data_IF_155600992644
#
_entry.id   IF_155600992644
#
_cell.length_a   1.000
_cell.length_b   1.000
_cell.length_c   1.000
_cell.angle_alpha   90.00
_cell.angle_beta   90.00
_cell.angle_gamma   90.00
#
_symmetry.space_group_name_H-M   'P 1'
#
loop_
_entity.id
_entity.type
_entity.pdbx_description
1 polymer ?
#
# COMPACT_ATOMS: atom_id res chain seq x y z
N UNK A 1 17.41 -28.52 0.23
CA UNK A 1 18.31 -27.11 1.36
C UNK A 1 16.78 -26.88 1.76
N UNK A 2 16.71 -26.74 3.20
CA UNK A 2 15.32 -25.91 4.05
C UNK A 2 15.53 -24.46 3.00
N UNK A 3 13.85 -24.24 2.56
CA UNK A 3 13.91 -23.21 1.86
C UNK A 3 13.95 -21.83 3.28
N UNK A 4 14.48 -20.71 2.88
CA UNK A 4 14.77 -19.65 4.22
C UNK A 4 14.45 -18.22 3.07
N UNK A 5 13.90 -17.50 3.85
CA UNK A 5 13.31 -15.85 2.60
C UNK A 5 13.74 -15.03 3.52
N UNK A 6 14.50 -14.32 2.95
CA UNK A 6 14.59 -12.71 3.90
C UNK A 6 13.68 -11.79 2.73
N UNK A 7 12.84 -10.91 3.85
CA UNK A 7 11.65 -10.02 2.91
C UNK A 7 12.23 -8.85 3.36
N UNK A 8 12.76 -8.11 2.63
CA UNK A 8 13.25 -6.36 2.47
C UNK A 8 12.67 -5.21 2.14
N UNK A 9 12.01 -4.73 3.31
CA UNK A 9 11.18 -3.36 3.05
C UNK A 9 11.70 -2.51 3.80
N UNK A 10 11.66 -0.85 3.66
CA UNK A 10 12.03 -0.30 4.16
C UNK A 10 10.95 0.25 5.11
N UNK A 11 10.99 0.93 6.15
CA UNK A 11 10.41 1.54 7.50
C UNK A 11 10.40 3.15 6.94
N UNK A 12 9.85 3.46 5.78
CA UNK A 12 9.61 4.77 5.50
C UNK A 12 8.23 4.55 5.03
N UNK A 13 7.20 3.67 4.87
CA UNK A 13 5.99 3.62 4.47
C UNK A 13 5.90 2.65 4.80
N UNK A 14 4.25 2.65 5.42
CA UNK A 14 3.40 1.78 5.91
C UNK A 14 3.10 0.16 4.75
N UNK A 15 2.79 1.35 3.80
CA UNK A 15 2.44 0.55 2.74
C UNK A 15 3.11 -0.73 2.63
N UNK A 16 4.58 -0.65 1.93
CA UNK A 16 5.72 -1.75 1.18
C UNK A 16 5.72 -2.47 3.56
N UNK A 17 5.62 -2.37 4.14
CA UNK A 17 5.46 -2.69 5.43
C UNK A 17 4.69 -3.40 5.72
N UNK A 18 3.19 -3.17 5.24
CA UNK A 18 2.28 -4.23 5.02
C UNK A 18 1.91 -5.31 4.10
N UNK A 19 2.50 -4.81 2.44
CA UNK A 19 3.10 -5.86 2.04
C UNK A 19 4.07 -6.77 2.55
N UNK A 20 4.96 -6.12 3.05
CA UNK A 20 6.28 -7.63 3.58
C UNK A 20 5.49 -8.41 4.90
N UNK A 21 4.57 -7.55 5.66
CA UNK A 21 3.90 -8.47 6.65
C UNK A 21 3.03 -9.34 5.86
N UNK A 22 2.23 -9.47 4.88
CA UNK A 22 1.69 -10.38 4.21
C UNK A 22 2.18 -11.31 3.48
N UNK A 23 3.26 -10.90 2.99
CA UNK A 23 4.19 -12.42 2.25
C UNK A 23 4.79 -13.05 3.59
N UNK A 24 5.31 -12.28 5.09
CA UNK A 24 5.62 -13.20 5.86
C UNK A 24 4.43 -14.37 6.23
N UNK A 25 3.18 -13.62 6.40
CA UNK A 25 2.70 -14.47 6.99
C UNK A 25 1.74 -15.65 5.75
N UNK A 26 2.40 -15.25 4.63
CA UNK A 26 2.23 -16.23 3.57
C UNK A 26 3.06 -17.33 3.78
N UNK A 27 4.17 -17.11 3.76
CA UNK A 27 5.27 -18.09 4.11
C UNK A 27 5.07 -18.46 5.34
N UNK A 28 4.96 -18.43 6.51
CA UNK A 28 4.62 -18.79 7.85
C UNK A 28 3.37 -20.06 7.62
N UNK A 29 2.58 -19.53 7.02
CA UNK A 29 1.14 -20.53 6.40
C UNK A 29 1.50 -21.24 5.71
N UNK A 30 2.73 -21.31 5.33
CA UNK A 30 3.44 -22.89 4.53
C UNK A 30 4.46 -22.99 4.88
N UNK A 31 4.68 -22.94 6.26
CA UNK A 31 5.96 -23.59 7.08
C UNK A 31 7.24 -23.10 6.79
N UNK A 32 7.05 -21.77 6.28
CA UNK A 32 8.62 -21.59 5.46
C UNK A 32 9.22 -20.45 6.26
N UNK A 33 10.43 -20.50 7.01
CA UNK A 33 11.13 -19.45 7.60
C UNK A 33 11.44 -18.45 6.88
N UNK A 34 10.65 -17.04 7.43
CA UNK A 34 10.85 -15.72 6.62
C UNK A 34 11.32 -14.58 7.33
N UNK A 35 12.04 -14.01 7.38
CA UNK A 35 11.93 -12.38 8.32
C UNK A 35 12.13 -11.20 7.50
N UNK A 36 11.56 -10.89 8.26
CA UNK A 36 11.32 -8.99 7.55
C UNK A 36 12.58 -7.97 8.20
N UNK A 37 13.68 -7.28 6.85
CA UNK A 37 14.48 -6.39 7.36
C UNK A 37 14.13 -5.56 6.74
N UNK A 38 14.60 -4.02 7.30
CA UNK A 38 14.60 -2.89 6.73
C UNK A 38 16.51 -2.55 5.90
N UNK A 39 16.44 -3.04 4.32
CA UNK A 39 17.96 -2.89 3.85
C UNK A 39 18.99 -1.45 4.12
N UNK A 40 17.99 -0.54 4.44
CA UNK A 40 18.91 0.60 4.70
C UNK A 40 19.28 0.38 6.62
N UNK A 41 18.96 -0.51 6.84
CA UNK A 41 19.63 -1.01 8.41
C UNK A 41 21.71 -1.53 7.97
N UNK A 42 21.83 -1.79 7.02
CA UNK A 42 22.77 -2.63 6.50
C UNK A 42 23.76 -1.56 6.75
N UNK A 43 23.47 -0.02 6.29
CA UNK A 43 24.42 1.41 6.02
C UNK A 43 24.74 1.33 7.69
N UNK A 44 24.07 1.07 8.47
CA UNK A 44 24.33 1.59 9.76
C UNK A 44 22.90 2.48 10.33
N UNK A 45 22.61 2.43 11.84
CA UNK A 45 21.63 3.38 12.93
C UNK A 45 21.64 4.59 12.24
N UNK A 46 22.45 4.97 11.97
CA UNK A 46 21.74 6.56 12.18
C UNK A 46 21.47 6.90 10.24
N UNK A 47 22.41 6.23 9.45
CA UNK A 47 21.59 6.07 8.32
C UNK A 47 20.12 5.71 8.07
N UNK A 48 19.61 5.13 8.72
CA UNK A 48 18.10 4.89 8.97
C UNK A 48 17.38 5.54 9.19
N UNK A 49 17.75 5.87 10.48
CA UNK A 49 17.05 7.15 10.86
C UNK A 49 16.88 8.47 10.37
N UNK A 50 18.08 8.70 9.65
CA UNK A 50 18.07 9.89 9.13
C UNK A 50 17.45 9.80 7.67
N UNK A 51 17.07 8.71 6.59
CA UNK A 51 16.66 8.76 5.55
C UNK A 51 15.05 8.43 5.71
N UNK A 52 14.62 8.05 6.97
CA UNK A 52 13.51 7.45 7.82
C UNK A 52 12.57 8.91 7.84
N UNK A 53 13.14 9.54 8.70
CA UNK A 53 13.53 11.05 9.30
C UNK A 53 12.59 12.17 8.18
N UNK A 54 14.24 11.85 7.40
CA UNK A 54 13.96 12.88 6.00
C UNK A 54 12.65 12.90 5.16
N UNK A 55 12.77 11.48 5.05
CA UNK A 55 11.45 11.35 3.81
C UNK A 55 10.43 11.66 4.23
N UNK A 56 9.94 11.45 5.83
CA UNK A 56 8.78 11.22 6.65
C UNK A 56 8.18 12.67 6.48
N UNK A 57 9.51 13.35 6.83
CA UNK A 57 9.57 14.91 6.99
C UNK A 57 9.08 15.42 5.86
N UNK A 58 9.62 15.49 4.90
CA UNK A 58 9.14 16.10 3.41
C UNK A 58 7.40 15.73 3.02
N UNK A 59 7.17 14.34 3.08
CA UNK A 59 5.75 14.35 2.76
C UNK A 59 4.85 15.08 3.76
N UNK A 60 5.27 14.80 4.84
CA UNK A 60 4.38 15.62 6.00
C UNK A 60 4.34 17.00 5.77
N UNK A 61 5.74 17.83 5.48
CA UNK A 61 5.54 18.86 5.71
C UNK A 61 5.49 20.06 3.96
N UNK A 62 6.03 19.02 3.04
CA UNK A 62 5.78 20.09 1.79
C UNK A 62 5.48 18.64 0.59
N UNK A 63 4.17 18.17 0.45
CA UNK A 63 3.63 17.49 -0.60
C UNK A 63 3.64 17.64 -1.98
N UNK A 64 3.62 19.05 -2.38
CA UNK A 64 3.93 19.35 -3.03
C UNK A 64 5.66 19.37 -3.97
N UNK A 65 6.88 19.40 -2.88
CA UNK A 65 8.19 19.31 -3.04
C UNK A 65 8.40 17.89 -3.15
N UNK A 66 7.41 17.21 -2.67
CA UNK A 66 7.63 15.70 -2.65
C UNK A 66 7.20 15.14 -3.97
N UNK A 67 5.99 15.86 -4.83
CA UNK A 67 5.78 15.55 -6.74
C UNK A 67 6.71 16.41 -6.96
N UNK A 68 7.43 17.25 -7.07
CA UNK A 68 8.70 17.94 -7.72
C UNK A 68 9.77 16.95 -7.90
N UNK A 69 9.82 16.33 -6.39
CA UNK A 69 11.02 15.56 -6.30
C UNK A 69 11.16 14.04 -7.46
N UNK A 70 9.49 13.70 -7.35
CA UNK A 70 9.08 12.38 -8.01
C UNK A 70 8.87 12.37 -9.58
N UNK A 71 8.83 13.99 -10.20
CA UNK A 71 8.80 14.24 -11.25
C UNK A 71 10.07 14.21 -11.54
N UNK A 72 11.42 14.92 -11.01
CA UNK A 72 12.51 15.33 -11.29
C UNK A 72 13.30 14.04 -11.15
N UNK A 73 12.92 12.78 -10.71
CA UNK A 73 13.47 11.84 -9.95
C UNK A 73 13.00 10.52 -11.28
N UNK A 74 11.91 10.86 -11.99
CA UNK A 74 11.18 10.80 -13.54
C UNK A 74 12.02 11.03 -14.47
N UNK A 75 12.27 12.40 -14.51
CA UNK A 75 12.68 12.87 -15.80
C UNK A 75 14.51 12.39 -15.89
N UNK A 76 14.90 12.46 -14.50
CA UNK A 76 16.39 11.43 -14.48
C UNK A 76 16.77 9.86 -14.94
N UNK A 77 15.33 9.11 -14.10
CA UNK A 77 15.39 8.22 -15.20
C UNK A 77 15.03 7.78 -16.46
N UNK A 78 14.76 8.79 -17.26
CA UNK A 78 14.22 8.79 -18.57
C UNK A 78 15.69 9.26 -19.34
N UNK A 79 16.65 9.49 -18.50
CA UNK A 79 17.94 9.61 -19.24
C UNK A 79 18.94 8.48 -19.46
N UNK A 80 18.98 7.28 -18.87
CA UNK A 80 19.15 6.04 -18.50
C UNK A 80 20.39 6.06 -17.53
N UNK A 81 20.72 7.01 -16.83
CA UNK A 81 22.27 6.81 -16.01
C UNK A 81 21.64 6.57 -14.37
N UNK A 82 23.13 6.19 -14.34
CA UNK A 82 22.90 5.78 -12.96
C UNK A 82 22.19 6.04 -12.21
N UNK A 83 21.33 5.96 -11.46
CA UNK A 83 20.57 6.70 -10.08
C UNK A 83 21.43 7.00 -8.66
N UNK A 84 20.95 8.01 -8.13
CA UNK A 84 21.85 8.42 -7.41
C UNK A 84 21.28 6.99 -6.14
N UNK A 85 20.12 6.55 -6.78
CA UNK A 85 19.83 5.86 -5.38
C UNK A 85 20.09 4.63 -5.50
N UNK A 86 20.53 4.18 -6.99
CA UNK A 86 21.38 2.93 -6.70
C UNK A 86 22.30 2.93 -6.11
N UNK A 87 23.22 3.97 -6.01
CA UNK A 87 24.74 4.16 -6.01
C UNK A 87 24.48 3.98 -4.26
N UNK A 88 23.60 4.76 -3.85
CA UNK A 88 23.24 4.74 -2.51
C UNK A 88 23.03 3.41 -1.66
N UNK A 89 22.40 2.26 -2.32
CA UNK A 89 22.13 0.91 -2.19
C UNK A 89 23.06 -0.05 -2.45
N UNK A 90 23.82 -0.03 -3.34
CA UNK A 90 24.87 -0.27 -3.79
C UNK A 90 26.21 -0.57 -3.07
N UNK A 91 25.88 0.46 -2.02
CA UNK A 91 27.26 0.87 -0.94
C UNK A 91 26.97 -0.16 0.18
N UNK A 92 25.69 -0.57 0.48
CA UNK A 92 26.07 -1.22 1.57
C UNK A 92 25.62 -3.18 1.32
N UNK A 93 25.78 -3.06 -0.50
CA UNK A 93 25.12 -4.86 -0.89
C UNK A 93 26.30 -5.83 -0.29
N UNK A 94 27.52 -5.49 0.05
CA UNK A 94 28.05 -6.76 0.26
C UNK A 94 28.23 -7.21 1.63
N UNK A 95 27.58 -5.91 2.69
CA UNK A 95 26.60 -6.46 3.99
C UNK A 95 26.26 -6.74 4.09
N UNK A 96 25.27 -7.16 2.70
CA UNK A 96 23.85 -7.64 2.92
C UNK A 96 24.43 -8.62 2.09
N UNK A 97 24.88 -8.85 1.27
CA UNK A 97 25.72 -10.39 0.92
C UNK A 97 25.56 -11.32 1.96
N UNK A 98 27.46 -10.96 3.00
CA UNK A 98 28.16 -11.13 3.88
C UNK A 98 26.47 -11.70 4.75
N UNK A 99 25.39 -11.34 5.34
CA UNK A 99 24.67 -11.87 5.91
C UNK A 99 23.52 -12.44 5.30
N UNK A 100 23.64 -12.48 4.15
CA UNK A 100 22.44 -13.53 3.30
C UNK A 100 22.91 -15.16 3.28
N UNK A 101 24.79 -14.89 3.29
CA UNK A 101 25.66 -16.61 3.50
C UNK A 101 25.48 -16.89 4.69
N UNK A 102 25.97 -15.85 5.63
CA UNK A 102 26.09 -16.18 7.54
C UNK A 102 24.86 -16.72 7.69
N UNK A 103 23.11 -16.68 7.27
CA UNK A 103 22.10 -17.04 7.75
C UNK A 103 21.76 -18.11 6.91
N UNK A 104 21.96 -18.46 5.91
CA UNK A 104 21.86 -19.17 4.45
C UNK A 104 20.57 -18.74 4.04
N UNK A 105 19.97 -17.79 3.71
CA UNK A 105 18.82 -17.49 3.36
C UNK A 105 19.16 -17.92 1.51
N UNK A 106 17.80 -18.50 1.38
CA UNK A 106 18.31 -19.03 -0.31
C UNK A 106 17.06 -17.93 -1.18
N UNK A 107 16.24 -17.30 -0.93
CA UNK A 107 15.81 -16.26 -1.62
C UNK A 107 15.36 -15.11 -0.78
N UNK A 108 15.18 -14.40 -1.93
CA UNK A 108 15.19 -12.63 -1.36
C UNK A 108 13.75 -12.08 -1.90
N UNK A 109 12.80 -11.33 -1.07
CA UNK A 109 12.20 -10.80 -1.36
C UNK A 109 11.83 -9.37 -1.10
N UNK A 110 11.52 -8.35 -2.08
CA UNK A 110 11.93 -6.64 -2.15
C UNK A 110 10.35 -5.87 -2.21
N UNK A 111 9.70 -5.37 -1.11
CA UNK A 111 8.85 -4.67 -1.32
C UNK A 111 9.14 -3.20 -1.77
N UNK A 112 10.30 -3.14 -1.50
CA UNK A 112 10.71 -1.61 -1.39
C UNK A 112 12.12 -1.37 -2.63
N UNK A 113 12.07 -0.53 -3.43
CA UNK A 113 13.19 -0.41 -4.17
C UNK A 113 14.57 -0.42 -3.77
N UNK A 114 14.89 0.08 -2.52
CA UNK A 114 16.04 -0.32 -1.94
C UNK A 114 16.51 -1.23 -1.66
N UNK A 115 16.05 -2.79 -1.61
CA UNK A 115 16.42 -3.76 -1.60
C UNK A 115 16.66 -3.95 -3.11
N UNK A 116 15.50 -4.06 -3.92
CA UNK A 116 15.67 -4.21 -5.46
C UNK A 116 16.76 -3.94 -5.57
N UNK A 117 17.61 -2.19 -5.42
CA UNK A 117 18.72 -1.58 -6.07
C UNK A 117 20.00 -2.90 -5.28
N UNK A 118 19.81 -2.79 -4.12
CA UNK A 118 21.00 -4.03 -3.23
C UNK A 118 21.14 -4.97 -3.91
N UNK A 119 19.96 -5.66 -3.63
CA UNK A 119 20.28 -6.72 -4.93
C UNK A 119 20.54 -6.97 -6.12
N UNK A 120 20.08 -6.34 -7.28
CA UNK A 120 20.63 -5.85 -8.19
C UNK A 120 22.23 -5.44 -8.43
N UNK A 121 22.84 -4.65 -7.53
CA UNK A 121 24.57 -4.45 -7.31
C UNK A 121 25.07 -5.87 -7.26
N UNK A 122 24.77 -6.57 -6.38
CA UNK A 122 25.06 -7.70 -5.34
C UNK A 122 25.21 -8.86 -7.31
N UNK A 123 23.94 -8.75 -8.09
CA UNK A 123 24.12 -9.95 -8.83
C UNK A 123 24.88 -9.02 -10.63
N UNK A 124 25.17 -7.91 -10.50
CA UNK A 124 25.91 -7.12 -11.97
C UNK A 124 26.92 -7.46 -11.29
N UNK A 125 27.80 -7.34 -10.04
CA UNK A 125 29.31 -7.23 -9.56
C UNK A 125 28.75 -9.18 -9.12
N UNK A 126 28.40 -10.11 -9.96
CA UNK A 126 28.71 -11.48 -9.93
C UNK A 126 28.77 -12.00 -8.08
N UNK A 127 28.55 -12.05 -7.16
CA UNK A 127 28.55 -11.55 -5.60
C UNK A 127 27.47 -12.60 -5.23
N UNK A 128 26.03 -12.42 -5.23
CA UNK A 128 25.19 -13.14 -5.26
C UNK A 128 24.67 -13.90 -6.61
N UNK A 129 24.17 -14.97 -6.08
CA UNK A 129 23.74 -16.05 -7.09
C UNK A 129 22.00 -16.58 -6.00
N UNK A 130 21.97 -15.95 -4.94
CA UNK A 130 20.40 -16.45 -4.27
C UNK A 130 19.47 -15.13 -5.16
N UNK A 131 18.38 -15.86 -5.78
CA UNK A 131 16.90 -15.30 -6.36
C UNK A 131 16.56 -14.44 -5.73
N UNK A 132 16.13 -13.33 -6.03
CA UNK A 132 15.65 -11.95 -5.34
C UNK A 132 14.85 -11.67 -6.47
N UNK A 133 13.35 -11.44 -5.36
CA UNK A 133 12.50 -11.34 -6.59
C UNK A 133 11.54 -9.45 -5.72
N UNK A 134 11.30 -9.00 -7.00
CA UNK A 134 10.33 -8.05 -6.47
C UNK A 134 9.10 -7.70 -6.74
N UNK A 135 8.56 -7.03 -5.71
CA UNK A 135 6.94 -6.61 -5.43
C UNK A 135 6.69 -5.13 -5.66
N UNK A 136 5.57 -4.90 -6.96
CA UNK A 136 5.59 -3.18 -7.27
C UNK A 136 4.48 -3.26 -5.85
N UNK A 137 4.44 -2.27 -5.28
CA UNK A 137 3.32 -1.67 -3.94
C UNK A 137 2.93 -0.24 -4.54
N UNK A 138 2.66 0.30 -6.06
CA UNK A 138 1.44 1.23 -6.81
C UNK A 138 1.21 0.30 -8.07
N UNK A 139 0.22 1.06 -8.81
CA UNK A 139 -0.23 0.48 -9.85
C UNK A 139 0.38 1.46 -10.98
N UNK A 140 1.33 1.75 -10.80
CA UNK A 140 2.95 2.31 -11.92
C UNK A 140 4.08 1.93 -11.93
N UNK A 141 4.67 2.16 -12.73
CA UNK A 141 6.50 2.04 -12.67
C UNK A 141 6.51 3.37 -11.77
N UNK A 142 7.04 3.22 -10.84
CA UNK A 142 7.87 4.17 -10.20
C UNK A 142 9.52 4.33 -10.57
N UNK A 143 9.97 5.59 -10.61
CA UNK A 143 11.26 5.87 -11.02
C UNK A 143 12.35 5.25 -10.24
N UNK A 144 13.06 4.59 -11.60
CA UNK A 144 14.54 3.71 -11.26
C UNK A 144 13.83 2.02 -10.85
N UNK A 145 12.45 2.10 -10.87
CA UNK A 145 12.29 0.51 -10.80
C UNK A 145 13.28 -0.19 -12.29
N UNK A 146 13.03 0.23 -13.56
CA UNK A 146 13.34 -0.41 -14.63
C UNK A 146 15.09 -0.62 -14.48
N UNK A 147 15.71 0.25 -13.96
CA UNK A 147 17.35 0.02 -13.60
C UNK A 147 17.67 -1.04 -13.07
N UNK A 148 16.55 -1.72 -12.12
CA UNK A 148 16.77 -2.94 -11.18
C UNK A 148 16.69 -4.41 -12.07
N UNK A 149 17.39 -5.26 -11.51
CA UNK A 149 18.12 -6.56 -12.40
C UNK A 149 17.76 -7.55 -11.31
N UNK A 150 16.40 -8.45 -11.56
CA UNK A 150 16.11 -9.27 -10.52
C UNK A 150 15.95 -10.36 -11.49
N UNK A 151 15.42 -11.45 -10.73
CA UNK A 151 14.97 -12.85 -11.05
C UNK A 151 13.40 -12.85 -11.65
N UNK A 152 12.63 -11.96 -10.90
CA UNK A 152 11.29 -11.58 -11.43
C UNK A 152 10.26 -10.54 -10.47
N UNK A 153 9.57 -10.05 -11.09
CA UNK A 153 9.25 -9.30 -10.30
C UNK A 153 7.55 -9.69 -10.29
N UNK A 154 6.77 -9.07 -9.01
CA UNK A 154 5.71 -9.33 -8.88
C UNK A 154 4.41 -7.85 -9.44
N UNK A 155 4.05 -7.85 -10.55
CA UNK A 155 3.17 -6.91 -10.81
C UNK A 155 1.41 -6.69 -10.53
N UNK A 156 1.04 -5.59 -10.16
CA UNK A 156 0.04 -5.31 -9.54
C UNK A 156 -1.25 -6.07 -10.24
N UNK A 157 -1.26 -5.44 -11.52
CA UNK A 157 -1.95 -6.42 -13.04
C UNK A 157 -1.84 -5.87 -14.17
N UNK A 158 -2.07 -7.07 -15.05
CA UNK A 158 -1.59 -7.52 -16.48
C UNK A 158 -1.56 -6.19 -17.42
N UNK A 159 -2.21 -5.09 -17.17
CA UNK A 159 -2.52 -4.00 -18.24
C UNK A 159 -1.37 -3.15 -17.55
N UNK A 160 -0.64 -3.27 -16.64
CA UNK A 160 0.83 -2.19 -16.71
C UNK A 160 2.02 -3.37 -17.76
N UNK A 161 1.59 -4.42 -18.18
CA UNK A 161 2.90 -5.32 -18.69
C UNK A 161 3.35 -3.83 -19.91
N UNK A 162 2.83 -3.52 -20.63
CA UNK A 162 2.79 -2.85 -22.09
C UNK A 162 4.00 -1.66 -21.14
N UNK A 163 3.87 -0.78 -19.90
CA UNK A 163 4.09 0.37 -19.80
C UNK A 163 5.14 -0.14 -19.23
N UNK A 164 5.31 -1.40 -18.56
CA UNK A 164 7.10 -1.69 -17.79
C UNK A 164 8.10 -2.49 -18.62
N UNK A 165 7.26 -2.73 -19.64
CA UNK A 165 8.00 -3.55 -20.84
C UNK A 165 8.63 -2.47 -21.84
N UNK A 166 8.22 -1.10 -22.25
CA UNK A 166 8.47 -0.22 -22.65
C UNK A 166 9.75 0.99 -21.81
N UNK A 167 9.37 0.57 -20.74
CA UNK A 167 10.50 1.27 -19.69
C UNK A 167 12.14 0.35 -19.67
N UNK A 168 11.90 -0.82 -20.45
CA UNK A 168 13.24 -1.63 -20.43
C UNK A 168 13.10 -2.89 -19.21
N UNK A 169 11.78 -3.07 -18.74
CA UNK A 169 11.85 -4.39 -18.09
C UNK A 169 11.45 -5.23 -18.91
N UNK A 170 12.11 -6.90 -18.66
CA UNK A 170 12.29 -7.64 -19.35
C UNK A 170 10.33 -8.86 -19.22
N UNK A 171 9.82 -8.64 -20.08
CA UNK A 171 8.59 -9.26 -20.12
C UNK A 171 8.66 -10.58 -19.59
N UNK A 172 9.64 -11.62 -19.66
CA UNK A 172 9.13 -13.13 -19.27
C UNK A 172 9.40 -12.95 -17.41
N UNK A 173 10.26 -12.13 -17.10
CA UNK A 173 10.36 -11.54 -15.16
C UNK A 173 9.15 -11.03 -14.87
N UNK A 174 7.97 -10.46 -15.53
CA UNK A 174 6.35 -10.25 -15.55
C UNK A 174 5.69 -10.69 -15.02
N UNK A 175 4.95 -10.85 -13.60
CA UNK A 175 4.27 -11.72 -13.13
C UNK A 175 2.86 -10.60 -12.71
N UNK A 176 2.01 -11.36 -13.55
CA UNK A 176 0.93 -10.05 -12.64
C UNK A 176 -0.42 -10.75 -11.66
N UNK A 177 0.53 -11.10 -10.41
CA UNK A 177 0.28 -11.56 -9.48
C UNK A 177 -0.90 -10.88 -8.34
N UNK A 178 -0.80 -9.80 -8.36
CA UNK A 178 -1.39 -8.53 -7.57
C UNK A 178 0.04 -7.99 -6.70
N UNK A 179 -0.81 -6.94 -5.47
CA UNK A 179 -0.45 -6.53 -4.38
C UNK A 179 -0.77 -7.42 -2.99
N UNK A 180 -0.10 -8.18 -2.44
CA UNK A 180 0.15 -8.70 -1.20
C UNK A 180 -0.71 -8.10 -0.20
N UNK A 181 -1.67 -8.40 0.03
CA UNK A 181 -2.36 -7.79 1.06
C UNK A 181 -2.82 -8.92 2.05
N UNK A 182 -2.68 -8.53 3.74
CA UNK A 182 -3.23 -9.17 4.80
C UNK A 182 -4.21 -10.51 4.02
N UNK A 183 -3.78 -11.89 4.90
CA UNK A 183 -4.27 -13.11 4.62
C UNK A 183 -5.89 -12.70 5.56
N UNK A 184 -5.88 -11.74 6.41
CA UNK A 184 -7.18 -11.60 6.83
C UNK A 184 -8.01 -10.51 6.02
N UNK A 185 -7.92 -10.52 4.58
CA UNK A 185 -8.95 -10.29 3.83
C UNK A 185 -9.20 -11.20 3.17
N UNK A 186 -8.60 -12.56 3.24
CA UNK A 186 -8.79 -13.50 2.40
C UNK A 186 -9.88 -14.16 3.24
N UNK A 187 -10.80 -14.07 4.46
CA UNK A 187 -11.15 -14.74 5.18
C UNK A 187 -12.50 -14.31 4.95
N UNK A 188 -13.82 -15.02 4.23
CA UNK A 188 -15.14 -13.95 4.10
C UNK A 188 -15.62 -13.87 5.69
N UNK A 189 -15.92 -12.74 5.57
CA UNK A 189 -16.67 -12.10 6.63
C UNK A 189 -17.70 -11.63 6.67
N UNK A 190 -18.69 -11.82 6.43
CA UNK A 190 -20.45 -11.20 6.23
C UNK A 190 -20.10 -9.78 7.19
N UNK A 191 -20.85 -8.33 6.31
CA UNK A 191 -20.66 -7.20 6.69
C UNK A 191 -21.73 -6.76 8.13
N UNK A 192 -22.93 -7.76 8.01
CA UNK A 192 -23.75 -8.21 9.34
C UNK A 192 -23.26 -8.71 10.81
N UNK A 193 -22.24 -9.50 9.99
CA UNK A 193 -20.63 -9.97 11.11
C UNK A 193 -20.00 -9.25 11.51
N UNK A 194 -19.03 -8.66 10.60
CA UNK A 194 -18.63 -7.55 10.59
C UNK A 194 -19.16 -6.26 11.73
N UNK A 195 -20.01 -5.71 11.81
CA UNK A 195 -20.86 -4.73 12.33
C UNK A 195 -21.24 -5.30 13.45
N UNK A 196 -21.92 -6.36 14.00
CA UNK A 196 -21.94 -7.45 14.99
C UNK A 196 -20.24 -7.01 15.88
N UNK A 197 -19.35 -7.66 15.13
CA UNK A 197 -18.05 -7.09 16.37
C UNK A 197 -17.43 -6.27 16.59
N UNK A 198 -17.75 -4.89 16.19
CA UNK A 198 -17.79 -3.80 16.40
C UNK A 198 -18.65 -2.89 16.50
N UNK A 199 -19.84 -3.24 17.34
CA UNK A 199 -20.82 -2.85 17.81
C UNK A 199 -21.43 -1.58 17.40
N UNK A 200 -21.87 -1.86 15.62
CA UNK A 200 -21.42 -1.19 14.57
C UNK A 200 -23.55 -1.35 14.26
N UNK A 201 -24.27 0.20 14.97
CA UNK A 201 -26.38 -0.47 14.64
C UNK A 201 -26.58 -0.70 13.43
N UNK A 202 -27.06 -1.68 13.25
CA UNK A 202 -27.45 -2.13 11.37
C UNK A 202 -28.19 -1.45 10.69
N UNK A 203 -29.10 -0.09 11.56
CA UNK A 203 -29.72 0.97 10.56
C UNK A 203 -28.71 1.76 10.09
N UNK A 204 -27.68 2.09 10.85
CA UNK A 204 -26.82 3.17 10.00
C UNK A 204 -25.71 2.89 8.77
N UNK A 205 -25.66 3.63 8.30
CA UNK A 205 -24.40 3.57 6.96
C UNK A 205 -23.25 4.06 7.35
N UNK A 206 -22.50 3.51 7.74
CA UNK A 206 -21.15 3.27 7.58
C UNK A 206 -20.38 3.86 6.79
N UNK A 207 -19.30 5.37 7.14
CA UNK A 207 -18.35 5.79 5.69
C UNK A 207 -17.24 5.64 7.09
N UNK A 208 -16.30 4.83 6.36
CA UNK A 208 -15.26 4.66 7.22
C UNK A 208 -13.76 5.55 6.48
N UNK A 209 -13.19 6.39 7.06
CA UNK A 209 -12.51 7.20 6.82
C UNK A 209 -10.78 7.11 7.11
N UNK A 210 -10.33 6.55 6.14
CA UNK A 210 -8.81 6.61 6.34
C UNK A 210 -7.79 7.15 5.80
N UNK A 211 -6.99 8.34 6.20
CA UNK A 211 -6.55 8.97 5.83
C UNK A 211 -4.67 8.01 6.00
N UNK A 212 -4.58 7.00 6.18
CA UNK A 212 -2.87 6.85 6.77
C UNK A 212 -2.12 7.85 7.68
N UNK A 213 -0.73 7.97 7.47
CA UNK A 213 -0.20 8.99 8.72
C UNK A 213 0.02 10.12 8.31
N UNK A 214 -0.42 10.48 7.22
CA UNK A 214 -0.10 12.31 6.71
C UNK A 214 -1.62 12.54 6.68
N UNK A 215 -1.07 13.64 6.93
CA UNK A 215 -2.28 14.79 7.04
C UNK A 215 -3.55 15.13 8.13
N UNK A 216 -2.97 15.82 8.91
CA UNK A 216 -4.29 15.97 9.57
C UNK A 216 -5.37 16.97 9.26
N UNK A 217 -4.84 17.95 8.53
CA UNK A 217 -5.46 19.42 8.21
C UNK A 217 -6.62 18.79 6.90
N UNK A 218 -5.86 17.67 6.23
CA UNK A 218 -7.05 17.35 5.21
C UNK A 218 -8.04 17.01 5.68
N UNK A 219 -7.65 16.10 7.16
CA UNK A 219 -9.36 15.21 7.66
C UNK A 219 -10.55 15.47 8.34
N UNK A 220 -9.83 16.86 8.69
CA UNK A 220 -10.69 17.95 9.36
C UNK A 220 -11.86 18.66 8.68
N UNK A 221 -11.03 19.06 7.54
CA UNK A 221 -12.15 19.79 6.18
C UNK A 221 -13.07 18.42 5.89
N UNK A 222 -12.44 17.05 5.66
CA UNK A 222 -13.25 15.89 5.12
C UNK A 222 -14.16 15.99 6.61
N UNK A 223 -14.42 15.96 7.60
CA UNK A 223 -15.30 15.82 8.97
C UNK A 223 -16.38 16.27 8.80
N UNK A 224 -16.14 18.13 8.47
CA UNK A 224 -16.75 18.90 8.06
C UNK A 224 -17.64 18.84 7.11
N UNK A 225 -16.86 18.51 6.03
CA UNK A 225 -17.80 18.15 4.98
C UNK A 225 -19.01 17.27 4.94
N UNK A 226 -18.37 16.36 5.81
CA UNK A 226 -19.60 14.81 6.08
C UNK A 226 -20.37 15.49 7.16
N UNK A 227 -20.40 16.60 8.19
CA UNK A 227 -21.51 16.54 9.10
C UNK A 227 -22.28 17.65 8.43
N UNK A 228 -22.20 18.41 7.04
CA UNK A 228 -22.52 19.42 6.66
C UNK A 228 -23.33 18.41 5.88
N UNK A 229 -23.26 17.80 5.36
CA UNK A 229 -24.20 16.89 3.94
C UNK A 229 -24.78 15.41 4.82
N UNK A 230 -24.61 14.98 5.88
CA UNK A 230 -24.79 13.73 6.19
C UNK A 230 -26.27 14.04 7.31
N UNK A 231 -27.18 13.04 6.87
CA UNK A 231 -28.48 12.79 7.91
C UNK A 231 -28.28 11.65 8.93
N UNK A 232 -29.14 11.86 9.92
CA UNK A 232 -29.16 10.85 11.18
C UNK A 232 -29.00 9.24 10.87
N UNK A 233 -28.85 8.92 9.89
CA UNK A 233 -28.66 7.75 9.66
C UNK A 233 -27.08 7.35 9.41
N UNK A 234 -26.28 8.42 9.33
CA UNK A 234 -25.14 8.37 8.72
C UNK A 234 -24.23 8.25 9.99
N UNK A 235 -23.02 7.42 9.44
CA UNK A 235 -21.62 7.32 10.92
C UNK A 235 -20.73 7.29 10.09
N UNK A 236 -19.87 7.86 10.52
CA UNK A 236 -17.90 7.77 10.31
C UNK A 236 -17.52 7.52 11.42
N UNK A 237 -16.78 6.40 10.87
CA UNK A 237 -15.64 5.75 11.69
C UNK A 237 -13.95 6.47 11.14
N UNK A 238 -13.58 6.64 11.47
CA UNK A 238 -12.32 7.42 11.47
C UNK A 238 -11.55 7.13 11.98
N UNK A 239 -10.61 5.93 11.21
CA UNK A 239 -8.96 5.53 11.59
C UNK A 239 -7.55 5.96 11.61
N UNK A 240 -7.40 7.07 12.99
CA UNK A 240 -6.51 7.70 13.43
C UNK A 240 -5.48 6.78 13.58
N UNK A 241 -5.66 5.52 13.21
CA UNK A 241 -3.90 4.92 13.89
C UNK A 241 -3.23 5.22 15.15
N UNK A 242 -1.94 5.35 15.19
CA UNK A 242 -1.20 6.18 16.49
C UNK A 242 -1.42 7.69 16.76
N UNK A 243 -2.19 8.18 15.73
CA UNK A 243 -2.23 9.38 16.28
C UNK A 243 -3.06 10.02 17.12
N UNK A 244 -3.00 9.85 18.80
CA UNK A 244 -3.49 9.62 19.66
C UNK A 244 -4.14 11.11 19.63
N UNK A 245 -3.35 12.26 19.26
CA UNK A 245 -3.92 13.93 18.96
C UNK A 245 -5.01 14.11 18.44
N UNK A 246 -4.88 13.30 17.21
CA UNK A 246 -5.77 13.72 16.09
C UNK A 246 -7.24 13.15 16.92
N UNK A 247 -7.05 11.79 17.26
CA UNK A 247 -8.32 11.53 18.00
C UNK A 247 -8.96 11.99 19.03
N UNK A 248 -8.25 12.59 20.31
CA UNK A 248 -8.64 13.76 21.03
C UNK A 248 -9.23 15.10 20.03
N UNK A 249 -8.74 15.60 19.19
CA UNK A 249 -9.08 17.11 18.45
C UNK A 249 -10.65 16.41 17.79
N UNK A 250 -10.32 15.23 16.58
CA UNK A 250 -11.90 15.19 16.49
C UNK A 250 -12.95 14.88 17.84
N UNK A 251 -12.90 14.40 19.10
CA UNK A 251 -13.28 13.63 19.89
C UNK A 251 -14.11 15.60 20.77
N UNK A 252 -13.20 16.54 20.50
CA UNK A 252 -13.44 17.94 21.21
C UNK A 252 -14.63 18.44 20.42
N UNK A 253 -14.45 18.46 18.50
CA UNK A 253 -14.23 19.11 17.89
C UNK A 253 -16.27 18.58 17.34
N UNK A 254 -16.23 17.65 17.27
CA UNK A 254 -17.70 16.51 17.36
C UNK A 254 -18.56 15.44 17.68
N UNK A 255 -17.92 15.64 19.24
CA UNK A 255 -18.31 15.48 20.62
C UNK A 255 -18.30 12.86 20.50
N UNK A 256 -18.23 13.21 21.49
CA UNK A 256 -17.60 11.40 21.54
C UNK A 256 -18.91 10.52 21.43
N UNK A 257 -20.08 11.21 21.16
CA UNK A 257 -21.09 9.83 20.81
C UNK A 257 -21.89 10.37 19.64
N UNK A 258 -21.43 11.80 18.54
CA UNK A 258 -21.54 11.53 17.71
C UNK A 258 -21.79 11.05 16.55
N UNK A 259 -22.14 11.54 14.75
CA UNK A 259 -22.00 11.00 13.90
C UNK A 259 -20.38 10.98 13.37
N UNK A 260 -19.56 11.73 14.18
CA UNK A 260 -17.94 11.20 13.56
C UNK A 260 -17.13 10.83 14.85
N UNK A 261 -16.94 9.63 14.71
CA UNK A 261 -16.26 8.91 15.66
C UNK A 261 -14.76 8.05 15.85
N UNK A 262 -13.64 8.89 16.13
CA UNK A 262 -12.31 8.58 15.99
C UNK A 262 -11.69 7.09 16.37
N UNK A 263 -11.51 6.51 15.89
CA UNK A 263 -10.50 4.80 16.09
C UNK A 263 -9.30 4.53 16.52
N UNK A 264 -8.91 4.24 17.58
CA UNK A 264 -7.46 4.12 17.89
C UNK A 264 -6.72 3.22 16.85
N UNK A 265 -5.47 3.10 17.23
CA UNK A 265 -4.68 2.25 16.04
C UNK A 265 -5.67 1.03 16.77
N UNK A 266 -5.67 0.04 15.51
CA UNK A 266 -6.59 -1.29 15.62
C UNK A 266 -5.81 -2.22 14.23
N UNK A 267 -5.82 -3.56 14.85
CA UNK A 267 -5.44 -4.80 13.77
C UNK A 267 -6.81 -5.27 13.23
N UNK A 268 -7.51 -4.65 13.85
CA UNK A 268 -9.09 -4.97 13.05
C UNK A 268 -9.00 -4.28 12.01
N UNK A 269 -8.46 -2.99 10.78
CA UNK A 269 -8.62 -2.85 9.57
C UNK A 269 -9.47 -3.33 8.78
N UNK A 270 -9.40 -5.20 8.53
CA UNK A 270 -9.78 -5.86 7.45
C UNK A 270 -11.44 -5.62 8.04
N UNK A 271 -12.03 -6.09 9.42
CA UNK A 271 -13.01 -5.84 9.69
C UNK A 271 -13.81 -4.47 9.64
N UNK A 272 -13.11 -3.43 9.93
CA UNK A 272 -13.75 -1.89 9.61
C UNK A 272 -14.30 -1.95 8.78
N UNK A 273 -13.34 -2.45 7.18
CA UNK A 273 -13.46 -2.46 5.63
C UNK A 273 -14.91 -2.87 5.58
N UNK A 274 -14.95 -4.50 6.00
CA UNK A 274 -15.43 -4.94 5.48
C UNK A 274 -17.44 -4.91 6.02
N UNK A 275 -17.17 -3.95 7.79
CA UNK A 275 -18.41 -3.88 7.91
C UNK A 275 -19.39 -2.14 7.24
N UNK A 276 -18.15 -1.85 6.61
CA UNK A 276 -18.57 -0.22 6.01
C UNK A 276 -19.52 -0.69 4.81
N UNK A 277 -20.19 0.65 4.48
CA UNK A 277 -21.25 0.94 3.16
C UNK A 277 -20.06 1.16 2.16
N UNK A 278 -19.12 2.30 2.60
CA UNK A 278 -18.04 3.56 2.05
C UNK A 278 -17.21 3.71 2.51
N UNK A 279 -15.84 3.75 1.60
CA UNK A 279 -14.70 3.83 2.31
C UNK A 279 -13.84 4.87 1.38
N UNK A 280 -13.47 6.07 2.18
CA UNK A 280 -12.74 7.35 1.91
C UNK A 280 -11.49 7.27 2.64
N UNK A 281 -10.68 6.89 1.61
CA UNK A 281 -9.08 6.84 1.20
C UNK A 281 -8.16 7.91 0.72
N UNK A 282 -6.86 7.93 0.98
CA UNK A 282 -5.86 8.26 0.28
C UNK A 282 -5.70 7.25 -1.16
N UNK A 283 -5.54 7.41 -2.10
CA UNK A 283 -5.58 6.24 -3.31
C UNK A 283 -4.16 5.58 -3.38
N UNK A 284 -3.31 5.22 -2.09
CA UNK A 284 -2.20 4.22 -1.65
C UNK A 284 -2.18 3.13 -2.57
N UNK A 285 -1.44 2.70 -2.65
CA UNK A 285 -1.46 0.73 -3.48
C UNK A 285 -2.19 0.18 -2.58
N UNK A 286 -1.30 -0.02 -1.51
CA UNK A 286 -1.71 -1.01 -0.43
C UNK A 286 -3.35 -0.99 -0.59
N UNK A 287 -3.46 0.40 0.62
CA UNK A 287 -5.38 0.77 0.86
C UNK A 287 -5.78 0.61 -0.70
N UNK A 288 -5.36 1.46 -1.74
CA UNK A 288 -6.61 0.73 -2.28
C UNK A 288 -6.77 -0.59 -2.94
N UNK A 289 -5.63 -1.37 -2.66
CA UNK A 289 -5.78 -2.64 -2.87
C UNK A 289 -6.78 -3.80 -1.73
N UNK A 290 -6.43 -3.45 -0.64
CA UNK A 290 -6.59 -3.98 0.67
C UNK A 290 -8.72 -3.17 0.65
N UNK A 291 -8.73 -2.36 0.30
CA UNK A 291 -10.48 -2.06 -0.01
C UNK A 291 -11.02 -2.68 -1.47
N UNK A 292 -10.54 -3.07 -2.14
CA UNK A 292 -10.54 -4.34 -3.05
C UNK A 292 -11.27 -5.44 -2.55
N UNK A 293 -10.16 -6.07 -1.93
CA UNK A 293 -9.59 -7.44 -1.74
C UNK A 293 -11.04 -7.37 -0.60
N UNK A 294 -11.37 -6.06 0.79
CA UNK A 294 -12.45 -6.29 1.47
C UNK A 294 -13.94 -6.10 0.60
N UNK A 295 -13.81 -5.89 -0.46
CA UNK A 295 -14.78 -5.47 -1.43
C UNK A 295 -15.95 -4.55 -1.05
N UNK A 296 -15.10 -3.12 -0.52
CA UNK A 296 -15.87 -1.93 0.35
C UNK A 296 -16.18 -0.80 -1.29
N UNK A 297 -17.15 -0.23 -1.67
CA UNK A 297 -17.09 0.76 -2.41
C UNK A 297 -15.70 2.09 -1.72
N UNK A 298 -15.28 2.45 -2.82
CA UNK A 298 -13.79 3.17 -2.45
C UNK A 298 -14.34 4.55 -3.42
N UNK A 299 -13.93 5.38 -2.31
CA UNK A 299 -13.71 7.48 -2.68
C UNK A 299 -12.22 7.35 -2.38
N UNK A 300 -11.50 7.82 -3.36
CA UNK A 300 -10.44 8.51 -3.42
C UNK A 300 -10.55 9.53 -2.82
N UNK A 301 -9.99 10.27 -2.34
CA UNK A 301 -9.77 11.37 -1.59
C UNK A 301 -8.11 12.23 -2.32
N UNK A 302 -8.42 13.44 -1.84
CA UNK A 302 -6.67 13.99 -2.41
C UNK A 302 -5.85 13.10 -2.36
N UNK A 303 -5.45 12.96 -3.69
CA UNK A 303 -4.30 12.12 -4.02
C UNK A 303 -3.02 13.18 -3.59
N UNK A 304 -1.28 12.40 -3.39
CA UNK A 304 -0.33 13.28 -3.55
C UNK A 304 0.01 12.96 -4.62
N UNK A 305 0.51 13.73 -5.36
CA UNK A 305 1.33 14.06 -6.97
C UNK A 305 2.30 12.73 -6.63
N UNK A 306 2.25 11.88 -7.76
CA UNK A 306 3.17 10.71 -7.64
C UNK A 306 2.38 9.30 -7.73
N UNK A 307 2.74 8.59 -7.02
CA UNK A 307 2.19 7.30 -7.33
C UNK A 307 0.38 7.28 -6.80
N UNK A 308 0.40 8.20 -6.19
CA UNK A 308 -1.00 7.92 -5.38
C UNK A 308 -1.87 8.83 -6.83
N UNK A 309 -1.47 9.51 -7.33
CA UNK A 309 -2.36 10.18 -8.57
C UNK A 309 -2.42 8.89 -9.75
N UNK A 310 -1.88 8.51 -9.82
CA UNK A 310 -1.27 6.97 -10.89
C UNK A 310 -2.31 5.99 -10.31
N UNK A 311 -2.42 5.55 -9.11
CA UNK A 311 -3.16 4.51 -8.53
C UNK A 311 -4.74 5.02 -8.41
N UNK A 312 -5.02 6.50 -8.51
CA UNK A 312 -6.34 6.94 -8.71
C UNK A 312 -6.65 6.59 -10.09
N UNK A 313 -5.77 6.74 -10.89
CA UNK A 313 -6.24 6.84 -12.33
C UNK A 313 -6.72 5.25 -12.45
N UNK A 314 -5.94 4.74 -11.99
CA UNK A 314 -6.25 2.73 -12.19
C UNK A 314 -7.76 2.82 -11.84
N UNK A 315 -7.42 2.85 -10.44
CA UNK A 315 -9.31 2.26 -9.94
C UNK A 315 -10.27 3.08 -10.70
N UNK A 316 -9.69 4.12 -10.54
CA UNK A 316 -11.00 4.57 -11.81
C UNK A 316 -11.60 4.48 -13.20
N UNK A 317 -9.95 4.47 -13.92
CA UNK A 317 -10.61 3.60 -14.98
C UNK A 317 -11.28 2.07 -15.35
N UNK A 318 -10.77 1.70 -13.79
CA UNK A 318 -11.47 -0.13 -13.71
C UNK A 318 -12.67 0.08 -13.16
N UNK A 319 -13.37 1.29 -13.07
CA UNK A 319 -14.73 1.23 -12.03
C UNK A 319 -14.52 1.13 -10.46
N UNK A 320 -13.66 0.44 -10.40
CA UNK A 320 -12.95 -0.19 -8.86
C UNK A 320 -13.07 1.08 -7.49
N UNK A 321 -12.93 2.66 -7.86
CA UNK A 321 -13.19 3.66 -7.27
C UNK A 321 -13.93 4.84 -8.07
N UNK A 322 -14.24 5.61 -6.83
CA UNK A 322 -14.27 7.31 -7.25
C UNK A 322 -13.12 8.00 -7.04
N UNK A 323 -12.65 9.11 -7.98
CA UNK A 323 -11.46 10.20 -7.57
C UNK A 323 -12.78 11.61 -7.58
N UNK A 324 -12.14 12.01 -5.75
CA UNK A 324 -12.98 13.12 -5.46
C UNK A 324 -11.59 14.49 -5.83
N UNK A 325 -12.04 15.34 -6.55
CA UNK A 325 -11.12 16.99 -6.60
C UNK A 325 -11.08 17.81 -5.22
N UNK A 326 -12.29 17.47 -3.86
CA UNK A 326 -12.26 17.97 -2.76
C UNK A 326 -12.78 17.56 -1.97
N UNK A 327 -12.93 18.05 -0.19
CA UNK A 327 -13.72 16.72 -0.01
C UNK A 327 -15.03 16.97 0.00
N UNK A 328 -16.11 17.97 -0.30
CA UNK A 328 -16.87 18.16 -0.96
C UNK A 328 -17.51 16.62 -1.77
N UNK A 329 -16.97 17.15 -2.47
CA UNK A 329 -17.16 16.02 -4.18
C UNK A 329 -16.86 14.32 -3.42
N UNK A 330 -15.99 14.46 -2.41
CA UNK A 330 -15.51 13.13 -1.56
C UNK A 330 -16.72 12.58 -0.90
N UNK A 331 -17.17 14.04 -0.05
CA UNK A 331 -18.66 13.38 0.99
C UNK A 331 -19.84 12.99 -0.01
N UNK A 332 -19.70 13.67 -1.18
CA UNK A 332 -21.35 13.30 -1.90
C UNK A 332 -21.39 12.12 -2.57
N UNK A 333 -20.23 11.93 -3.08
CA UNK A 333 -19.70 10.39 -4.05
C UNK A 333 -20.01 9.31 -3.03
N UNK A 334 -18.87 9.18 -1.78
CA UNK A 334 -19.47 8.81 -0.77
C UNK A 334 -21.17 8.29 -0.39
N UNK A 335 -21.84 9.54 -0.27
CA UNK A 335 -23.41 9.35 0.24
C UNK A 335 -23.73 8.36 -0.81
N UNK A 336 -23.56 8.94 -1.77
CA UNK A 336 -24.27 8.10 -3.56
C UNK A 336 -24.21 6.92 -3.30
N UNK A 337 -22.79 6.73 -2.98
CA UNK A 337 -22.35 5.00 -3.36
C UNK A 337 -23.05 4.64 -1.77
N UNK A 338 -23.33 5.11 -1.26
CA UNK A 338 -23.99 4.79 0.35
C UNK A 338 -25.66 4.30 0.37
N UNK A 339 -25.93 5.11 -0.44
CA UNK A 339 -27.69 4.93 -0.85
C UNK A 339 -28.37 4.67 -2.32
N UNK A 340 -27.23 4.14 -3.08
CA UNK A 340 -27.55 3.75 -4.02
C UNK A 340 -26.83 2.33 -3.96
N UNK A 341 -27.62 1.09 -3.84
CA UNK A 341 -26.86 -0.45 -3.87
C UNK A 341 -26.57 -0.85 -5.19
N UNK A 342 -27.05 -0.60 -6.63
CA UNK A 342 -26.89 -1.29 -8.02
C UNK A 342 -25.17 -0.66 -8.20
N UNK A 343 -24.99 1.30 -7.85
CA UNK A 343 -23.63 1.03 -8.07
C UNK A 343 -22.57 0.95 -7.09
N UNK A 344 -22.89 1.08 -5.99
CA UNK A 344 -22.16 0.36 -5.24
C UNK A 344 -21.58 -1.58 -5.57
N UNK A 345 -22.78 -2.11 -5.63
CA UNK A 345 -22.31 -3.36 -6.18
C UNK A 345 -21.81 -3.54 -8.14
N UNK A 346 -22.19 -2.56 -8.93
CA UNK A 346 -21.27 -2.25 -10.02
C UNK A 346 -19.77 -2.30 -9.76
N UNK A 347 -19.12 -1.48 -8.26
CA UNK A 347 -17.78 -1.01 -8.12
C UNK A 347 -17.61 -2.30 -7.26
N UNK A 348 -18.05 -3.16 -6.13
CA UNK A 348 -17.76 -4.22 -6.16
C UNK A 348 -17.58 -5.57 -6.80
N UNK A 349 -17.82 -5.11 -7.95
CA UNK A 349 -17.81 -6.23 -9.20
C UNK A 349 -16.43 -5.87 -9.66
N UNK A 350 -16.47 -4.17 -10.24
CA UNK A 350 -15.13 -4.45 -11.09
C UNK A 350 -14.26 -4.37 -10.01
N UNK A 351 -14.28 -4.34 -8.41
CA UNK A 351 -12.45 -4.38 -7.73
C UNK A 351 -12.66 -6.10 -7.96
N UNK A 352 -13.82 -6.75 -7.58
CA UNK A 352 -13.57 -8.55 -7.60
C UNK A 352 -13.18 -9.30 -9.45
N UNK A 353 -14.02 -8.51 -10.35
CA UNK A 353 -13.69 -8.96 -11.68
C UNK A 353 -11.71 -8.90 -12.10
N UNK A 354 -11.38 -7.28 -11.36
CA UNK A 354 -10.13 -6.54 -12.07
C UNK A 354 -8.86 -7.44 -11.30
N UNK A 355 -8.72 -7.29 -9.86
CA UNK A 355 -7.88 -7.53 -9.26
C UNK A 355 -7.57 -8.76 -9.03
N UNK A 356 -6.36 -9.31 -9.20
CA UNK A 356 -5.73 -11.28 -8.41
C UNK A 356 -6.04 -11.00 -6.98
N UNK A 357 -7.07 -12.30 -6.73
CA UNK A 357 -7.68 -12.76 -5.45
C UNK A 357 -5.96 -13.46 -4.88
N UNK A 358 -5.42 -13.55 -3.28
CA UNK A 358 -4.87 -14.08 -2.77
C UNK A 358 -3.74 -13.95 -3.05
N UNK A 359 -3.12 -13.25 -3.78
CA UNK A 359 -1.88 -12.24 -4.34
C UNK A 359 -0.90 -12.63 -3.24
N UNK A 360 -0.91 -13.31 -1.92
CA UNK A 360 0.26 -13.28 -0.75
C UNK A 360 0.89 -14.66 -0.96
N UNK A 361 -0.39 -15.43 -1.40
CA UNK A 361 -0.36 -16.70 -0.88
C UNK A 361 0.34 -17.06 -2.60
N UNK A 362 -0.33 -17.13 -3.29
CA UNK A 362 0.10 -17.34 -4.98
C UNK A 362 1.82 -16.76 -5.06
N UNK A 363 1.72 -15.63 -4.56
CA UNK A 363 2.97 -15.50 -4.85
C UNK A 363 4.39 -15.96 -4.17
N UNK A 364 4.10 -16.36 -2.96
CA UNK A 364 4.90 -17.29 -1.91
C UNK A 364 5.02 -18.81 -2.41
N UNK A 365 3.86 -18.95 -2.90
CA UNK A 365 3.64 -20.74 -3.68
C UNK A 365 4.45 -20.24 -5.26
N UNK A 366 4.32 -19.20 -6.29
CA UNK A 366 5.19 -19.07 -7.44
C UNK A 366 6.63 -19.18 -6.18
N UNK A 367 7.19 -18.52 -5.72
CA UNK A 367 8.78 -18.77 -5.25
C UNK A 367 9.28 -19.59 -5.17
N UNK A 368 8.43 -20.73 -4.18
CA UNK A 368 8.99 -21.49 -3.80
C UNK A 368 9.00 -23.11 -4.92
N UNK A 369 8.21 -22.93 -5.85
CA UNK A 369 7.96 -23.38 -7.03
C UNK A 369 9.23 -23.69 -7.77
N UNK A 370 9.83 -22.41 -8.13
CA UNK A 370 11.26 -22.24 -8.52
C UNK A 370 12.58 -22.86 -7.73
#
# INVERSE_FOLDING_TARGET
MERRILILSCFTGEGHNSAAKAMHSAFDALEVPSRIMDPVSFQGKHAQHFISSFYNGMIRRSPGAFGALYKAGALYDATGWVSPVYLANAAYAERLNRFLEAQHYTDVVCTHLYGMEAMTALKKRGKSTVPAYGIMTDYTCIPFLAETELDGYFTPHASLSDDLIRRGMPAEKLYPLGIPVSPAFDTPLPRQEARARLGIPGDKKLFLIMTGGVGCESLLGLCDAFLAAADETMLAQILVGHNESLGETIRERYGAEGQIRPVPFTDQVPVYMRAADVMLSKPGGLTSTEAAAANVPFVAVKAIPGCETCNAAFFQQHGMALSARDDAEAVAFAIQLAIDPERAERMRRAQRETLPAHAARTIAQFILNQ
#
